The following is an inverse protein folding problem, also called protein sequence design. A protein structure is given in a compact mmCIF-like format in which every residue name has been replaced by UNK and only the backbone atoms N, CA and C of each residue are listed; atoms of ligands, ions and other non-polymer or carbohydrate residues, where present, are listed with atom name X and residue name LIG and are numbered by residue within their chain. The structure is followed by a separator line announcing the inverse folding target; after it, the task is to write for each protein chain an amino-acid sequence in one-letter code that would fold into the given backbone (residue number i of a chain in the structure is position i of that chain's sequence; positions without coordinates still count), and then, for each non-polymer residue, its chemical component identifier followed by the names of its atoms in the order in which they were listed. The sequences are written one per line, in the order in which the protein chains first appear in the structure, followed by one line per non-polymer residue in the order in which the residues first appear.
data_IF_528928105315
#
_entry.id   IF_528928105315
#
_cell.length_a   1.000
_cell.length_b   1.000
_cell.length_c   1.000
_cell.angle_alpha   90.00
_cell.angle_beta   90.00
_cell.angle_gamma   90.00
#
_symmetry.space_group_name_H-M   'P 1'
#
loop_
_entity.id
_entity.type
_entity.pdbx_description
1 polymer ?
#
# COMPACT_ATOMS: atom_id res chain seq x y z
N UNK A 1 5.09 -4.20 6.06
CA UNK A 1 5.95 -4.73 5.36
C UNK A 1 7.55 -4.26 5.28
N UNK A 2 7.79 -2.86 5.97
CA UNK A 2 8.98 -1.83 6.42
C UNK A 2 9.84 -2.58 7.92
N UNK A 3 9.17 -2.89 8.53
CA UNK A 3 9.61 -3.90 9.65
C UNK A 3 9.98 -5.23 9.16
N UNK A 4 9.72 -5.70 7.94
CA UNK A 4 10.31 -6.63 8.02
C UNK A 4 11.25 -7.38 7.35
N UNK A 5 11.46 -6.23 6.43
CA UNK A 5 12.90 -6.13 5.93
C UNK A 5 14.05 -5.67 6.71
N UNK A 6 13.78 -4.59 7.59
CA UNK A 6 14.80 -4.22 8.43
C UNK A 6 15.04 -5.38 9.56
N UNK A 7 13.96 -6.36 9.83
CA UNK A 7 13.92 -7.50 11.20
C UNK A 7 14.94 -8.87 9.85
N UNK A 8 14.41 -8.98 9.05
CA UNK A 8 15.35 -10.21 7.78
C UNK A 8 16.72 -9.94 8.03
N UNK A 9 17.06 -8.56 7.54
CA UNK A 9 18.63 -8.14 7.86
C UNK A 9 19.18 -7.95 8.77
N UNK A 10 18.18 -7.83 10.26
CA UNK A 10 19.31 -7.90 11.74
C UNK A 10 18.81 -9.48 11.69
N UNK A 11 18.02 -10.09 11.44
CA UNK A 11 18.04 -11.36 12.07
C UNK A 11 19.02 -12.02 10.86
N UNK A 12 19.01 -12.00 10.14
CA UNK A 12 19.63 -12.57 8.50
C UNK A 12 21.62 -12.17 9.12
N UNK A 13 21.34 -11.12 9.35
CA UNK A 13 23.38 -10.62 10.45
C UNK A 13 23.35 -11.19 11.13
N UNK A 14 22.20 -11.73 12.18
CA UNK A 14 22.75 -12.26 13.31
C UNK A 14 23.12 -13.84 13.09
N UNK A 15 22.14 -14.36 12.23
CA UNK A 15 22.20 -15.73 12.18
C UNK A 15 23.62 -16.08 11.38
N UNK A 16 23.96 -15.11 10.62
CA UNK A 16 25.32 -14.82 9.44
C UNK A 16 26.31 -15.49 10.32
N UNK A 17 26.33 -14.37 11.82
CA UNK A 17 27.17 -14.15 12.68
C UNK A 17 27.56 -15.24 13.38
N UNK A 18 26.32 -16.23 13.89
CA UNK A 18 26.52 -17.66 14.64
C UNK A 18 27.34 -18.18 14.08
N UNK A 19 26.51 -18.48 12.79
CA UNK A 19 27.12 -19.60 11.31
C UNK A 19 28.58 -19.56 11.25
N UNK A 20 28.85 -17.98 11.42
CA UNK A 20 30.21 -18.04 11.22
C UNK A 20 31.27 -18.33 12.17
N UNK A 21 30.94 -18.38 13.72
CA UNK A 21 31.30 -18.79 15.02
C UNK A 21 31.43 -20.32 15.41
N UNK A 22 29.98 -20.76 14.52
CA UNK A 22 30.10 -22.18 15.01
C UNK A 22 31.19 -22.85 13.75
N UNK A 23 31.16 -22.28 12.41
CA UNK A 23 32.29 -22.53 11.09
C UNK A 23 33.52 -22.30 11.69
N UNK A 24 33.88 -21.31 12.59
CA UNK A 24 35.63 -20.87 12.54
C UNK A 24 35.72 -22.15 13.79
N UNK A 25 35.05 -21.85 14.78
CA UNK A 25 35.22 -22.98 15.90
C UNK A 25 35.40 -24.80 15.67
N UNK A 26 34.58 -24.90 14.44
CA UNK A 26 34.86 -26.17 13.80
C UNK A 26 35.70 -26.10 13.21
N UNK A 27 36.75 -24.87 12.58
CA UNK A 27 37.69 -25.53 11.51
C UNK A 27 39.02 -25.01 12.33
N UNK A 28 39.21 -24.42 13.26
CA UNK A 28 40.25 -24.73 14.61
C UNK A 28 39.56 -26.09 15.14
N UNK A 29 39.20 -26.83 15.70
CA UNK A 29 38.93 -27.72 16.24
C UNK A 29 39.39 -28.76 15.01
N UNK A 30 39.12 -28.62 13.83
CA UNK A 30 39.33 -29.91 12.77
C UNK A 30 40.89 -30.47 12.95
N UNK A 31 41.73 -30.05 13.60
CA UNK A 31 42.84 -30.22 13.35
C UNK A 31 43.77 -30.73 11.92
N UNK A 32 44.26 -31.94 11.92
CA UNK A 32 44.61 -31.90 10.50
C UNK A 32 44.15 -32.59 9.47
N UNK A 33 42.75 -33.14 9.30
CA UNK A 33 41.75 -33.64 8.84
C UNK A 33 41.09 -32.55 7.76
N UNK A 34 41.19 -33.00 6.46
CA UNK A 34 40.95 -31.94 5.81
C UNK A 34 39.93 -31.90 4.91
N UNK A 35 38.83 -33.24 5.20
CA UNK A 35 37.75 -33.09 5.31
C UNK A 35 36.81 -32.33 5.99
N UNK A 36 37.00 -32.04 7.28
CA UNK A 36 36.40 -31.28 8.55
C UNK A 36 37.24 -29.70 8.68
N UNK A 37 37.93 -29.89 7.63
CA UNK A 37 38.29 -28.54 7.51
C UNK A 37 37.06 -28.01 6.26
N UNK A 38 37.00 -28.89 5.12
CA UNK A 38 36.71 -28.29 4.29
C UNK A 38 35.21 -27.96 4.82
N UNK A 39 34.50 -28.76 5.30
CA UNK A 39 33.39 -28.75 5.63
C UNK A 39 32.82 -27.30 6.66
N UNK A 40 34.03 -27.06 7.50
CA UNK A 40 34.38 -25.50 8.35
C UNK A 40 33.56 -24.47 6.88
N UNK A 41 34.92 -24.79 6.07
CA UNK A 41 35.32 -23.70 5.74
C UNK A 41 34.25 -23.47 4.54
N UNK A 42 33.09 -24.77 3.68
CA UNK A 42 32.06 -24.40 3.48
C UNK A 42 30.73 -23.83 4.16
N UNK A 43 30.55 -24.13 5.13
CA UNK A 43 30.03 -23.61 6.15
C UNK A 43 29.55 -21.84 6.72
N UNK A 44 31.34 -21.81 6.83
CA UNK A 44 31.57 -19.82 6.62
C UNK A 44 31.41 -19.61 5.09
N UNK A 45 31.12 -20.22 4.07
CA UNK A 45 31.10 -19.60 2.55
C UNK A 45 29.76 -19.95 2.51
N UNK A 46 29.18 -20.30 3.29
CA UNK A 46 27.23 -20.15 2.98
C UNK A 46 27.09 -19.11 3.50
N UNK A 47 27.31 -19.00 5.28
CA UNK A 47 27.27 -18.02 5.91
C UNK A 47 27.00 -16.70 5.37
N UNK A 48 28.54 -16.38 4.98
CA UNK A 48 29.08 -15.20 3.58
C UNK A 48 28.17 -14.73 2.62
N UNK A 49 27.65 -16.11 1.75
CA UNK A 49 27.02 -15.47 0.39
C UNK A 49 25.86 -15.39 0.67
N UNK A 50 24.77 -16.17 2.41
CA UNK A 50 23.48 -15.79 2.36
C UNK A 50 23.67 -14.28 3.48
N UNK A 51 24.67 -13.53 3.78
CA UNK A 51 24.59 -12.51 4.36
C UNK A 51 25.07 -11.23 2.39
N UNK A 52 25.86 -11.71 1.93
CA UNK A 52 26.22 -10.91 0.67
C UNK A 52 24.78 -10.70 0.17
N UNK A 53 23.83 -11.85 -0.42
CA UNK A 53 22.43 -11.91 -0.75
C UNK A 53 21.96 -11.06 -0.19
N UNK A 54 21.70 -10.86 1.25
CA UNK A 54 20.90 -10.07 2.09
C UNK A 54 20.73 -8.45 1.65
N UNK A 55 22.39 -8.19 1.62
CA UNK A 55 23.05 -6.77 1.70
C UNK A 55 22.89 -6.04 -0.05
N UNK A 56 23.16 -7.53 -0.88
CA UNK A 56 22.78 -6.94 -2.44
C UNK A 56 21.53 -6.68 -2.47
N UNK A 57 20.42 -7.87 -1.84
CA UNK A 57 19.36 -6.84 -1.98
C UNK A 57 18.48 -6.10 -1.45
N UNK A 58 19.37 -5.76 -0.31
CA UNK A 58 19.01 -3.93 0.28
C UNK A 58 19.70 -3.12 -0.79
N UNK A 59 20.80 -3.22 -1.33
CA UNK A 59 21.61 -2.59 -2.39
C UNK A 59 20.56 -2.05 -3.58
N UNK A 60 19.54 -2.90 -3.83
CA UNK A 60 19.19 -2.68 -5.48
C UNK A 60 17.99 -1.84 -4.73
N UNK A 61 17.50 -2.32 -3.96
CA UNK A 61 16.56 -1.69 -3.15
C UNK A 61 16.70 -0.38 -2.96
N UNK A 62 18.02 0.26 -2.75
CA UNK A 62 18.05 1.32 -1.79
C UNK A 62 18.68 2.36 -3.04
N UNK A 63 19.30 1.64 -3.86
CA UNK A 63 19.59 2.25 -5.02
C UNK A 63 18.81 2.76 -6.22
N UNK A 64 17.38 1.99 -6.47
CA UNK A 64 16.22 2.23 -7.17
C UNK A 64 15.72 3.20 -6.65
N UNK A 65 15.39 3.38 -5.05
CA UNK A 65 14.33 4.10 -4.27
C UNK A 65 14.83 4.14 -2.95
N UNK A 66 15.48 4.72 -2.19
CA UNK A 66 15.80 5.18 -0.89
C UNK A 66 14.90 4.91 0.20
N UNK A 67 12.93 5.42 -0.71
CA UNK A 67 12.12 5.60 -0.27
C UNK A 67 11.33 3.93 0.03
N UNK A 68 12.24 2.72 -0.33
CA UNK A 68 11.59 1.81 -0.41
C UNK A 68 12.22 1.08 1.06
N UNK A 69 13.03 1.40 1.26
CA UNK A 69 13.61 1.00 2.75
C UNK A 69 13.79 2.20 3.96
N UNK A 70 13.46 3.08 3.70
CA UNK A 70 12.65 4.19 4.82
C UNK A 70 11.35 4.06 5.05
N UNK A 71 10.85 3.43 5.40
CA UNK A 71 9.77 3.66 6.13
C UNK A 71 9.78 4.42 7.77
N UNK A 72 8.87 5.30 7.79
CA UNK A 72 8.67 6.27 9.25
C UNK A 72 7.71 6.10 10.42
N UNK A 73 8.14 4.66 11.05
CA UNK A 73 7.82 4.15 12.39
C UNK A 73 7.45 5.54 13.80
N UNK A 74 6.57 6.73 12.87
CA UNK A 74 5.96 7.50 13.63
C UNK A 74 4.59 7.20 13.30
N UNK A 75 4.04 6.37 14.12
CA UNK A 75 2.85 6.80 13.96
C UNK A 75 2.53 7.66 14.45
N UNK A 76 1.78 8.38 14.03
CA UNK A 76 0.96 9.73 14.68
C UNK A 76 0.19 9.33 16.22
N UNK A 77 0.61 10.04 17.27
CA UNK A 77 0.23 9.93 18.81
C UNK A 77 -1.41 9.16 18.01
N UNK A 78 -1.64 8.34 18.63
CA UNK A 78 -2.68 8.05 19.13
C UNK A 78 -3.38 8.36 20.55
N UNK A 79 -3.41 9.70 20.72
CA UNK A 79 -3.59 10.61 22.01
C UNK A 79 -3.62 11.74 21.55
N UNK A 80 -4.96 12.64 21.45
CA UNK A 80 -5.61 13.18 22.31
C UNK A 80 -4.65 14.94 23.00
N UNK A 81 -3.90 15.80 22.16
CA UNK A 81 -4.17 16.85 22.97
C UNK A 81 -4.43 18.19 22.02
N UNK A 82 -5.43 19.43 22.64
CA UNK A 82 -5.86 20.17 21.45
C UNK A 82 -4.47 21.00 21.68
N UNK A 83 -5.07 21.53 20.37
CA UNK A 83 -4.46 23.62 20.47
C UNK A 83 -4.78 24.58 19.59
N UNK A 84 -5.62 25.25 20.06
CA UNK A 84 -6.75 25.80 19.53
C UNK A 84 -6.67 27.43 18.41
N UNK A 85 -6.88 27.50 17.53
CA UNK A 85 -7.27 28.20 17.12
C UNK A 85 -8.74 28.79 17.16
N UNK A 86 -8.95 29.76 18.17
CA UNK A 86 -10.30 30.73 18.36
C UNK A 86 -11.34 30.91 17.42
N UNK A 87 -12.30 30.43 17.09
CA UNK A 87 -13.40 30.85 17.03
C UNK A 87 -14.97 30.58 17.78
N UNK A 88 -15.67 31.81 17.79
CA UNK A 88 -16.77 31.30 19.26
C UNK A 88 -18.34 31.37 18.46
N UNK A 89 -19.09 30.16 18.33
CA UNK A 89 -20.60 29.77 18.64
C UNK A 89 -20.90 29.28 19.39
N UNK A 90 -21.98 29.05 19.93
CA UNK A 90 -22.50 28.07 21.25
C UNK A 90 -23.14 26.96 20.77
N UNK A 91 -23.33 25.75 21.08
CA UNK A 91 -24.30 25.00 21.12
C UNK A 91 -23.91 23.30 22.03
N UNK A 92 -25.19 23.08 22.89
CA UNK A 92 -24.12 21.92 24.14
C UNK A 92 -24.01 20.60 23.08
N UNK A 93 -22.68 19.98 24.03
CA UNK A 93 -21.94 19.00 23.65
C UNK A 93 -23.25 17.68 23.74
N UNK A 94 -22.63 16.61 23.02
CA UNK A 94 -23.02 15.21 23.32
C UNK A 94 -21.84 14.65 23.58
N UNK A 95 -21.88 14.43 25.27
CA UNK A 95 -20.69 13.25 25.29
C UNK A 95 -20.09 12.25 24.83
N UNK A 96 -18.98 12.32 24.13
CA UNK A 96 -18.01 11.69 23.69
C UNK A 96 -18.16 10.00 24.54
N UNK A 97 -18.60 9.07 24.85
CA UNK A 97 -18.69 7.60 25.07
C UNK A 97 -17.59 7.36 23.66
N UNK A 98 -16.27 6.91 24.38
CA UNK A 98 -15.06 6.63 23.73
C UNK A 98 -15.78 4.65 24.47
N UNK A 99 -16.16 4.15 23.69
CA UNK A 99 -15.91 2.63 23.73
C UNK A 99 -15.69 2.11 22.07
N UNK A 100 -14.15 1.93 21.96
CA UNK A 100 -13.75 1.00 20.95
C UNK A 100 -13.98 -0.57 21.08
N UNK A 101 -15.29 -0.42 20.13
CA UNK A 101 -15.62 -2.12 19.94
C UNK A 101 -14.63 -2.17 18.58
N UNK A 102 -14.02 -3.63 18.90
CA UNK A 102 -13.24 -4.18 17.74
C UNK A 102 -14.26 -4.02 16.57
N UNK A 103 -14.63 -3.64 15.52
CA UNK A 103 -15.91 -3.60 14.64
C UNK A 103 -16.01 -2.43 14.05
N UNK A 104 -15.92 -0.96 14.53
CA UNK A 104 -16.16 0.21 13.94
C UNK A 104 -14.85 0.74 12.65
N UNK A 105 -15.30 1.03 11.25
CA UNK A 105 -14.62 1.79 10.63
C UNK A 105 -14.63 3.58 11.02
N UNK A 106 -13.63 3.99 10.86
CA UNK A 106 -13.87 5.29 10.74
C UNK A 106 -14.39 5.97 9.30
N UNK A 107 -14.82 7.16 9.91
CA UNK A 107 -15.68 7.69 8.65
C UNK A 107 -14.40 8.12 7.43
N UNK A 108 -15.46 8.81 6.45
CA UNK A 108 -14.39 8.98 5.40
C UNK A 108 -15.04 10.72 4.59
N UNK A 109 -16.02 11.05 5.60
CA UNK A 109 -16.34 12.58 5.25
C UNK A 109 -15.10 13.53 4.49
N UNK A 110 -14.07 12.96 5.02
CA UNK A 110 -13.32 14.48 4.50
C UNK A 110 -12.56 13.93 3.22
N UNK A 111 -12.50 12.72 2.82
CA UNK A 111 -11.94 12.73 1.21
C UNK A 111 -13.22 12.81 0.39
N UNK A 112 -14.36 12.20 0.53
CA UNK A 112 -15.49 12.49 -0.07
C UNK A 112 -15.95 14.27 -0.40
N UNK A 113 -15.42 14.90 0.85
CA UNK A 113 -15.81 16.69 0.48
C UNK A 113 -14.37 16.93 -0.38
N UNK A 114 -13.39 16.94 -0.51
CA UNK A 114 -12.49 16.68 -1.41
C UNK A 114 -12.50 16.47 -2.93
N UNK A 115 -13.08 15.04 -3.12
CA UNK A 115 -13.77 14.78 -4.38
C UNK A 115 -14.78 15.32 -4.66
N UNK A 116 -15.65 15.39 -4.17
CA UNK A 116 -17.27 15.93 -4.40
C UNK A 116 -17.08 17.84 -4.94
N UNK A 117 -16.15 17.82 -4.35
CA UNK A 117 -15.80 19.02 -4.24
C UNK A 117 -15.48 19.89 -5.97
N UNK A 118 -15.10 18.46 -6.85
CA UNK A 118 -14.62 18.48 -7.85
C UNK A 118 -15.37 18.08 -9.20
N UNK A 119 -16.35 17.68 -8.33
CA UNK A 119 -17.42 16.74 -9.04
C UNK A 119 -17.00 15.32 -9.60
N UNK A 120 -16.22 14.87 -8.46
CA UNK A 120 -15.74 13.05 -8.29
C UNK A 120 -16.73 12.90 -7.17
N UNK A 121 -17.53 11.37 -8.12
CA UNK A 121 -18.67 10.84 -7.44
C UNK A 121 -18.22 9.58 -6.80
N UNK A 122 -18.69 8.93 -5.72
CA UNK A 122 -18.87 7.69 -5.07
C UNK A 122 -20.25 6.95 -5.55
N UNK A 123 -20.17 5.52 -5.85
CA UNK A 123 -21.33 4.77 -6.35
C UNK A 123 -22.55 4.68 -4.84
N UNK A 124 -21.93 5.17 -3.33
CA UNK A 124 -22.38 4.81 -2.73
C UNK A 124 -22.75 5.99 -1.55
N UNK A 125 -23.44 7.01 -1.52
CA UNK A 125 -23.66 7.95 -0.55
C UNK A 125 -23.26 8.26 0.71
N UNK A 126 -22.58 7.11 1.32
CA UNK A 126 -22.25 7.28 2.66
C UNK A 126 -21.25 5.92 2.78
N UNK A 127 -19.93 6.11 3.73
CA UNK A 127 -18.87 5.07 3.60
C UNK A 127 -19.26 4.05 4.35
N UNK A 128 -18.30 2.81 4.25
CA UNK A 128 -18.50 2.17 5.36
C UNK A 128 -18.12 2.49 6.74
N UNK A 129 -19.06 1.87 7.88
CA UNK A 129 -19.54 1.86 9.06
C UNK A 129 -18.50 0.70 10.14
N UNK A 130 -18.50 -0.32 9.40
CA UNK A 130 -17.73 -2.08 10.12
C UNK A 130 -16.76 -2.30 8.92
N UNK A 131 -15.88 -3.17 9.53
CA UNK A 131 -14.96 -4.01 9.18
C UNK A 131 -15.90 -4.98 8.38
N UNK A 132 -16.07 -5.51 6.90
CA UNK A 132 -16.41 -7.12 6.49
C UNK A 132 -18.03 -6.02 5.96
N UNK A 133 -18.12 -4.87 6.33
CA UNK A 133 -19.90 -4.52 5.36
C UNK A 133 -19.47 -4.73 3.98
N UNK A 134 -20.62 -5.27 3.49
CA UNK A 134 -20.40 -5.24 2.51
C UNK A 134 -22.04 -4.08 1.87
N UNK A 135 -21.79 -3.68 0.59
CA UNK A 135 -22.40 -2.50 -0.37
C UNK A 135 -22.26 -1.06 -0.01
N UNK A 136 -21.11 -1.11 0.52
CA UNK A 136 -21.02 0.39 0.63
C UNK A 136 -19.11 0.73 0.18
N UNK A 137 -18.98 2.25 -0.02
CA UNK A 137 -17.96 2.15 -0.55
C UNK A 137 -16.77 3.15 0.12
N UNK A 138 -15.92 2.19 0.88
CA UNK A 138 -14.87 3.50 1.99
C UNK A 138 -14.01 4.20 1.29
N UNK A 139 -13.57 5.28 1.56
CA UNK A 139 -12.43 6.08 1.17
C UNK A 139 -11.28 6.52 2.42
N UNK A 140 -11.99 5.82 3.60
CA UNK A 140 -11.22 6.60 4.61
C UNK A 140 -10.05 5.83 4.68
N UNK A 141 -9.28 6.90 5.17
CA UNK A 141 -7.60 6.98 4.76
C UNK A 141 -6.85 6.79 3.54
N UNK A 142 -7.52 7.20 2.25
CA UNK A 142 -6.88 7.16 0.89
C UNK A 142 -5.94 8.40 1.11
N UNK A 143 -5.26 7.38 0.39
CA UNK A 143 -3.50 8.54 0.70
C UNK A 143 -4.27 9.99 -0.36
N UNK A 144 -3.52 11.07 -0.17
CA UNK A 144 -3.71 12.31 -0.59
C UNK A 144 -3.26 12.22 -2.12
N UNK A 145 -1.86 11.52 -2.17
CA UNK A 145 -1.72 10.98 -3.55
C UNK A 145 -2.60 10.74 -4.31
N UNK A 146 -3.08 9.83 -4.17
CA UNK A 146 -4.22 9.11 -5.00
C UNK A 146 -5.43 9.95 -4.92
N UNK A 147 -6.17 10.82 -4.27
CA UNK A 147 -7.06 12.27 -4.19
C UNK A 147 -6.25 13.17 -5.13
N UNK A 148 -5.36 13.15 -4.77
CA UNK A 148 -4.45 14.68 -5.81
C UNK A 148 -4.64 14.37 -7.23
N UNK A 149 -4.29 12.46 -7.74
CA UNK A 149 -3.99 12.48 -8.72
C UNK A 149 -5.91 12.03 -9.61
N UNK A 150 -6.86 11.58 -8.58
CA UNK A 150 -8.11 11.57 -9.13
C UNK A 150 -8.47 13.46 -9.50
N UNK A 151 -8.19 13.88 -8.75
CA UNK A 151 -8.85 15.34 -9.06
C UNK A 151 -8.15 16.06 -10.56
N UNK A 152 -6.50 15.84 -10.73
CA UNK A 152 -5.81 15.68 -11.67
C UNK A 152 -6.44 15.44 -12.55
N UNK A 153 -6.94 14.23 -12.69
CA UNK A 153 -7.54 12.83 -13.97
C UNK A 153 -8.63 14.26 -14.43
N UNK A 154 -9.62 14.56 -13.41
CA UNK A 154 -10.66 15.30 -13.42
C UNK A 154 -10.68 16.39 -14.27
N UNK A 155 -9.63 17.60 -13.69
CA UNK A 155 -8.85 18.50 -14.42
C UNK A 155 -8.58 18.19 -16.35
N UNK A 156 -8.07 16.90 -16.03
CA UNK A 156 -7.81 16.63 -17.76
C UNK A 156 -8.78 16.29 -18.77
N UNK A 157 -9.95 15.81 -17.63
CA UNK A 157 -11.28 15.57 -18.88
C UNK A 157 -12.03 15.86 -17.61
N UNK A 158 -12.52 17.25 -18.13
CA UNK A 158 -13.77 17.79 -17.30
C UNK A 158 -14.73 17.04 -17.97
N UNK A 159 -15.16 17.02 -18.93
CA UNK A 159 -16.10 16.14 -19.54
C UNK A 159 -16.34 14.65 -18.92
N UNK A 160 -15.41 13.67 -18.30
CA UNK A 160 -15.73 12.60 -17.32
C UNK A 160 -16.23 12.38 -16.43
N UNK A 161 -17.26 11.62 -16.16
CA UNK A 161 -18.09 11.46 -15.36
C UNK A 161 -17.07 10.20 -13.93
N UNK A 162 -16.37 10.78 -13.37
CA UNK A 162 -15.39 9.75 -12.52
C UNK A 162 -16.25 9.37 -11.25
N UNK A 163 -16.61 8.38 -11.08
CA UNK A 163 -17.30 7.70 -9.97
C UNK A 163 -16.55 6.21 -9.22
N UNK A 164 -16.13 6.72 -8.08
CA UNK A 164 -15.29 5.53 -7.23
C UNK A 164 -16.18 4.93 -7.12
N UNK A 165 -15.93 3.21 -7.55
CA UNK A 165 -16.57 2.53 -6.76
C UNK A 165 -16.06 1.25 -5.86
N UNK A 166 -14.68 1.92 -5.82
CA UNK A 166 -13.92 0.35 -4.68
C UNK A 166 -12.91 1.36 -3.91
N UNK A 167 -12.49 1.77 -2.53
CA UNK A 167 -11.41 2.31 -1.81
C UNK A 167 -10.58 1.54 -1.15
N UNK A 168 -11.08 2.02 0.04
CA UNK A 168 -10.14 1.51 1.02
C UNK A 168 -10.63 -0.23 1.91
N UNK A 169 -11.60 -0.39 1.43
CA UNK A 169 -12.54 -1.60 2.06
C UNK A 169 -11.60 -3.04 1.75
N UNK A 170 -10.54 -3.28 2.52
CA UNK A 170 -9.70 -4.21 2.20
C UNK A 170 -10.43 -5.58 2.05
N UNK A 171 -11.38 -5.72 2.96
CA UNK A 171 -11.95 -7.13 3.36
C UNK A 171 -13.01 -7.80 2.07
N UNK A 172 -13.64 -6.75 1.05
CA UNK A 172 -14.06 -7.37 -0.43
C UNK A 172 -13.33 -7.70 -0.98
N UNK A 173 -11.57 -8.25 -1.30
CA UNK A 173 -10.46 -7.96 -1.53
C UNK A 173 -9.68 -9.28 -1.00
N UNK A 174 -9.12 -9.26 -1.98
CA UNK A 174 -8.03 -10.68 -1.61
C UNK A 174 -6.75 -10.60 -0.37
N UNK A 175 -6.47 -11.16 0.25
CA UNK A 175 -5.73 -10.85 1.61
C UNK A 175 -4.53 -10.16 0.80
N UNK A 176 -3.95 -9.00 1.73
CA UNK A 176 -3.03 -8.24 1.23
C UNK A 176 -3.13 -7.56 0.06
N UNK A 177 -4.30 -7.25 0.05
CA UNK A 177 -4.89 -5.84 -1.40
C UNK A 177 -3.84 -4.63 -1.32
N UNK A 178 -4.21 -3.94 -2.04
CA UNK A 178 -3.72 -2.68 -1.90
C UNK A 178 -4.95 -1.52 -1.74
N UNK A 179 -6.35 -1.89 -1.68
CA UNK A 179 -7.57 -1.56 -1.25
C UNK A 179 -8.01 -1.48 0.34
N UNK A 180 -6.45 -0.65 0.74
CA UNK A 180 -6.79 -0.10 2.31
C UNK A 180 -6.31 1.19 2.24
N UNK A 181 -6.46 1.44 3.86
CA UNK A 181 -6.30 2.89 4.25
C UNK A 181 -4.29 2.93 3.96
N UNK A 182 -4.33 4.29 3.48
CA UNK A 182 -2.55 4.06 2.64
C UNK A 182 -1.99 3.77 1.30
N UNK A 183 -3.16 2.73 0.83
CA UNK A 183 -2.83 2.50 -0.23
C UNK A 183 -2.95 3.51 -1.57
N UNK A 184 -2.56 2.70 -2.81
CA UNK A 184 -2.73 3.98 -3.90
C UNK A 184 -2.92 2.96 -4.63
N UNK A 185 -4.29 2.17 -4.52
CA UNK A 185 -5.70 1.69 -5.66
C UNK A 185 -6.59 2.18 -5.35
N UNK A 186 -7.25 2.41 -6.45
CA UNK A 186 -8.86 2.89 -6.23
C UNK A 186 -9.44 2.06 -7.49
N UNK A 187 -10.89 1.74 -7.44
CA UNK A 187 -11.71 1.49 -8.69
C UNK A 187 -12.36 2.60 -9.11
N UNK A 188 -12.70 2.61 -10.52
CA UNK A 188 -13.39 3.66 -10.84
C UNK A 188 -14.88 2.95 -11.80
N UNK A 189 -15.17 3.41 -11.92
CA UNK A 189 -16.80 3.06 -12.72
C UNK A 189 -16.29 2.69 -14.00
N UNK A 190 -16.38 2.01 -14.75
CA UNK A 190 -16.23 1.64 -16.40
C UNK A 190 -16.93 2.60 -17.20
N UNK A 191 -18.44 2.18 -16.67
CA UNK A 191 -19.52 3.10 -17.55
C UNK A 191 -19.56 4.41 -18.32
N UNK A 192 -18.64 5.29 -17.73
CA UNK A 192 -18.42 6.43 -18.23
C UNK A 192 -17.81 6.53 -19.65
N UNK A 193 -18.43 6.86 -20.75
CA UNK A 193 -17.81 6.71 -22.23
C UNK A 193 -16.75 7.87 -22.35
N UNK A 194 -17.09 8.99 -22.28
CA UNK A 194 -15.83 10.05 -21.65
C UNK A 194 -14.69 9.32 -21.17
N UNK A 195 -14.59 9.24 -19.95
CA UNK A 195 -13.85 8.55 -19.08
C UNK A 195 -13.09 7.01 -20.17
N UNK A 196 -13.88 5.99 -20.82
CA UNK A 196 -13.55 5.08 -21.21
C UNK A 196 -12.29 5.50 -22.22
N UNK A 197 -12.90 6.54 -22.91
CA UNK A 197 -12.08 7.06 -24.56
C UNK A 197 -11.49 7.78 -24.12
N UNK A 198 -11.00 8.37 -23.38
CA UNK A 198 -9.74 9.21 -22.84
C UNK A 198 -8.93 8.36 -22.21
N UNK A 199 -9.33 7.25 -21.38
CA UNK A 199 -7.58 6.78 -20.81
C UNK A 199 -7.67 5.65 -21.94
N UNK A 200 -8.00 5.38 -23.42
CA UNK A 200 -7.92 4.12 -23.90
C UNK A 200 -7.50 5.42 -25.49
N UNK A 201 -7.44 6.65 -25.66
CA UNK A 201 -6.83 7.29 -26.53
C UNK A 201 -5.83 8.30 -26.26
N UNK A 202 -5.45 8.29 -24.75
CA UNK A 202 -4.34 8.72 -24.27
C UNK A 202 -3.33 8.32 -23.09
N UNK A 203 -3.82 6.96 -23.16
CA UNK A 203 -2.95 6.00 -22.17
C UNK A 203 -2.17 5.12 -23.42
N UNK A 204 -0.62 4.72 -23.11
CA UNK A 204 0.17 4.18 -23.30
C UNK A 204 -0.03 3.06 -23.20
N UNK A 205 -0.52 1.67 -23.64
CA UNK A 205 -0.54 0.30 -23.66
C UNK A 205 0.59 -0.32 -23.18
N UNK A 206 0.56 -0.89 -21.94
CA UNK A 206 1.55 -1.49 -21.00
C UNK A 206 1.69 -2.81 -20.37
N UNK A 207 2.48 -3.82 -20.41
CA UNK A 207 2.25 -4.95 -20.13
C UNK A 207 2.81 -5.10 -18.52
N UNK A 208 2.91 -4.20 -17.76
CA UNK A 208 3.02 -4.66 -16.54
C UNK A 208 1.85 -3.65 -15.92
N UNK A 209 1.35 -4.22 -14.59
CA UNK A 209 0.55 -3.51 -13.84
C UNK A 209 -0.28 -4.02 -13.03
N UNK A 210 -1.05 -3.38 -11.96
CA UNK A 210 -1.41 -3.69 -10.73
C UNK A 210 -2.17 -4.92 -10.57
N UNK A 211 -2.79 -5.34 -11.37
CA UNK A 211 -4.23 -6.06 -11.76
C UNK A 211 -4.27 -6.94 -13.58
N UNK A 212 -4.57 -7.86 -13.45
CA UNK A 212 -5.11 -8.65 -14.61
C UNK A 212 -5.99 -7.95 -15.60
N UNK A 213 -5.86 -7.78 -16.61
CA UNK A 213 -6.80 -7.00 -18.07
C UNK A 213 -5.67 -6.14 -18.35
N UNK A 214 -6.48 -5.65 -19.80
CA UNK A 214 -5.85 -4.84 -20.92
C UNK A 214 -5.80 -3.00 -19.71
N UNK A 215 -4.10 -2.76 -19.99
CA UNK A 215 -3.52 -1.51 -19.13
C UNK A 215 -3.35 -0.30 -19.76
N UNK A 216 -3.31 0.64 -19.67
CA UNK A 216 -2.94 1.80 -20.03
C UNK A 216 -2.37 3.12 -18.78
N UNK A 217 -1.49 3.25 -19.30
CA UNK A 217 -0.51 3.70 -18.29
C UNK A 217 -0.91 5.74 -19.26
N UNK A 218 -1.02 6.01 -18.08
CA UNK A 218 -1.13 7.90 -18.10
C UNK A 218 0.17 8.68 -16.60
N UNK A 219 0.57 9.18 -17.65
CA UNK A 219 1.50 10.02 -16.60
C UNK A 219 2.08 8.87 -15.40
N UNK A 220 2.18 8.50 -14.03
CA UNK A 220 2.57 7.90 -13.16
C UNK A 220 1.44 6.73 -12.66
N UNK A 221 -0.12 6.82 -13.31
CA UNK A 221 -1.04 6.06 -13.29
C UNK A 221 -1.17 5.13 -14.19
N UNK A 222 -1.44 3.56 -13.86
CA UNK A 222 -1.81 2.74 -14.62
C UNK A 222 -3.63 2.37 -14.23
N UNK A 223 -4.58 2.40 -15.38
CA UNK A 223 -5.50 2.34 -15.40
C UNK A 223 -5.89 0.75 -15.61
N UNK A 224 -6.24 -0.37 -15.15
CA UNK A 224 -6.27 -1.83 -15.60
C UNK A 224 -7.93 -1.86 -15.95
N UNK A 225 -8.48 -2.60 -17.47
CA UNK A 225 -9.57 -2.42 -17.29
C UNK A 225 -9.73 -4.15 -16.82
N UNK A 226 -10.37 -4.52 -15.80
CA UNK A 226 -9.92 -5.44 -14.88
C UNK A 226 -11.78 -6.19 -14.74
N UNK A 227 -11.75 -7.47 -15.27
CA UNK A 227 -12.78 -8.35 -15.59
C UNK A 227 -12.43 -9.47 -15.35
N UNK A 228 -12.56 -9.54 -13.87
CA UNK A 228 -12.62 -10.89 -13.12
C UNK A 228 -14.19 -11.28 -12.68
N UNK A 229 -14.63 -12.52 -12.67
CA UNK A 229 -15.76 -12.87 -13.18
C UNK A 229 -15.80 -13.56 -11.07
N UNK A 230 -16.97 -12.98 -10.64
CA UNK A 230 -18.30 -12.85 -10.59
C UNK A 230 -18.18 -11.14 -11.27
N UNK A 231 -17.54 -10.14 -10.28
CA UNK A 231 -17.28 -8.72 -10.57
C UNK A 231 -17.54 -8.07 -12.01
N UNK A 232 -18.47 -6.92 -11.84
CA UNK A 232 -18.14 -6.27 -12.65
C UNK A 232 -16.90 -5.57 -13.36
N UNK A 233 -16.92 -5.49 -14.76
CA UNK A 233 -16.02 -4.83 -15.45
C UNK A 233 -15.73 -3.23 -14.52
N UNK A 234 -14.78 -2.85 -14.30
CA UNK A 234 -13.97 -1.69 -13.87
C UNK A 234 -12.99 -1.55 -14.13
N UNK A 235 -12.68 0.09 -13.66
CA UNK A 235 -11.01 0.44 -13.82
C UNK A 235 -10.47 0.36 -12.51
N UNK A 236 -9.68 -0.54 -12.76
CA UNK A 236 -8.60 -0.95 -11.46
C UNK A 236 -7.27 -0.17 -11.45
N UNK A 237 -7.04 1.07 -10.56
CA UNK A 237 -5.98 2.26 -10.89
C UNK A 237 -5.33 2.32 -9.62
N UNK A 238 -4.17 2.17 -10.63
CA UNK A 238 -3.00 2.11 -9.18
C UNK A 238 -1.85 3.43 -9.73
N UNK A 239 -1.42 3.91 -8.43
CA UNK A 239 -0.50 5.28 -8.46
C UNK A 239 1.16 4.74 -8.26
#
# INVERSE_FOLDING_TARGET
LSGMLKLIIALGGALSILMAIVGGTQYVASGVSPDAKNGAKERIQNALTGLALILTSYLILNSINPQLVQFNFMLPPVGVAPEQIVSPEIGPAPTASSTASAGSWPSDAHERAQLSAVGIGVNHPTGCTNIGQSSCTSLAGMSQGVISNLIALKSSCPSCGITITGGTEYWLHSVNTAHRPGGNVVDLSIGDSALYSYITSHGTVVNAGCSIGTRYKIGSAVYVNEVIKPNPAHWHVCY
#
